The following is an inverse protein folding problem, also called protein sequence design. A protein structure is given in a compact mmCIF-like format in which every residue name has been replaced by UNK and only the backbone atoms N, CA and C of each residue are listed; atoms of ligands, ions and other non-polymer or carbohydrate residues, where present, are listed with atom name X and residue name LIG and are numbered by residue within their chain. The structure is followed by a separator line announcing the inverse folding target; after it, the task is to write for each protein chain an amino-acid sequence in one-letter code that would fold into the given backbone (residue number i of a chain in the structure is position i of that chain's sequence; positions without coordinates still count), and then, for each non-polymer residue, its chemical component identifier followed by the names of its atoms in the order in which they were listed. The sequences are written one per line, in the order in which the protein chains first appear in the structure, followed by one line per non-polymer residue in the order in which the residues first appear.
data_IF_682795721098
#
_entry.id   IF_682795721098
#
_cell.length_a   1.000
_cell.length_b   1.000
_cell.length_c   1.000
_cell.angle_alpha   90.00
_cell.angle_beta   90.00
_cell.angle_gamma   90.00
#
_symmetry.space_group_name_H-M   'P 1'
#
loop_
_entity.id
_entity.type
_entity.pdbx_description
1 polymer ?
#
# COMPACT_ATOMS: atom_id res chain seq x y z
N UNK A 1 -9.34 -17.82 13.72
CA UNK A 1 -10.31 -18.76 12.87
C UNK A 1 -9.38 -19.93 12.44
N UNK A 2 -8.55 -20.35 11.69
CA UNK A 2 -7.85 -20.97 11.66
C UNK A 2 -6.94 -21.50 12.37
N UNK A 3 -5.99 -21.10 12.84
CA UNK A 3 -5.10 -21.29 14.14
C UNK A 3 -5.66 -21.22 15.45
N UNK A 4 -6.70 -21.55 15.27
CA UNK A 4 -8.30 -22.01 17.08
C UNK A 4 -8.89 -23.06 16.42
N UNK A 5 -8.56 -23.82 15.06
CA UNK A 5 -9.17 -24.62 14.60
C UNK A 5 -10.81 -24.53 14.61
N UNK A 6 -11.51 -23.39 14.57
CA UNK A 6 -12.96 -23.30 14.15
C UNK A 6 -12.91 -23.14 12.32
N UNK A 7 -12.01 -23.34 11.48
CA UNK A 7 -12.12 -23.30 10.12
C UNK A 7 -11.43 -24.47 9.68
N UNK A 8 -11.33 -25.48 8.93
CA UNK A 8 -10.99 -26.34 8.36
C UNK A 8 -9.52 -25.65 7.19
N UNK A 9 -8.84 -26.58 6.64
CA UNK A 9 -7.91 -26.17 5.91
C UNK A 9 -8.77 -26.28 4.29
N UNK A 10 -10.10 -26.53 4.19
CA UNK A 10 -10.42 -27.48 2.91
C UNK A 10 -11.77 -26.30 3.12
N UNK A 11 -12.29 -25.71 3.94
CA UNK A 11 -13.48 -24.64 4.27
C UNK A 11 -13.18 -23.05 2.98
N UNK A 12 -14.25 -23.01 2.62
CA UNK A 12 -14.38 -21.66 2.20
C UNK A 12 -15.08 -20.97 2.76
N UNK A 13 -14.56 -19.82 3.04
CA UNK A 13 -15.07 -18.91 3.99
C UNK A 13 -15.09 -17.56 2.78
N UNK A 14 -16.48 -16.96 2.94
CA UNK A 14 -16.72 -15.42 2.01
C UNK A 14 -16.96 -14.31 3.00
N UNK A 15 -16.10 -13.62 3.48
CA UNK A 15 -16.27 -12.22 4.00
C UNK A 15 -17.35 -11.42 3.53
N UNK A 16 -18.42 -10.86 4.02
CA UNK A 16 -19.68 -9.63 3.63
C UNK A 16 -19.36 -8.91 3.95
N UNK A 17 -18.67 -7.80 3.32
CA UNK A 17 -18.45 -6.26 3.27
C UNK A 17 -19.55 -5.57 3.79
N UNK A 18 -19.73 -5.34 4.41
CA UNK A 18 -21.48 -4.90 4.19
C UNK A 18 -21.43 -3.29 4.57
N UNK A 19 -20.20 -2.69 4.08
CA UNK A 19 -20.16 -1.46 3.80
C UNK A 19 -18.91 -1.33 3.48
N UNK A 20 -18.77 0.07 2.76
CA UNK A 20 -18.02 0.97 2.01
C UNK A 20 -16.36 1.47 2.78
N UNK A 21 -15.24 0.81 2.26
CA UNK A 21 -14.27 1.72 3.07
C UNK A 21 -14.40 3.28 3.64
N UNK A 22 -14.72 4.10 2.14
CA UNK A 22 -14.74 5.08 2.72
C UNK A 22 -15.05 5.83 3.63
N UNK A 23 -16.49 4.74 3.97
CA UNK A 23 -17.39 5.40 5.71
C UNK A 23 -16.13 5.37 6.98
N UNK A 24 -15.26 5.03 6.46
CA UNK A 24 -14.14 4.72 7.55
C UNK A 24 -12.93 5.58 7.62
N UNK A 25 -12.61 6.12 6.10
CA UNK A 25 -11.13 6.97 5.94
C UNK A 25 -10.80 7.61 6.65
N UNK A 26 -11.57 8.41 8.13
CA UNK A 26 -11.00 8.74 9.00
C UNK A 26 -10.64 8.06 10.03
N UNK A 27 -11.07 6.92 10.63
CA UNK A 27 -10.60 5.82 11.29
C UNK A 27 -9.05 5.62 10.63
N UNK A 28 -8.78 5.26 9.32
CA UNK A 28 -7.85 4.73 8.66
C UNK A 28 -6.77 5.94 8.75
N UNK A 29 -6.57 7.25 8.81
CA UNK A 29 -5.86 8.20 9.10
C UNK A 29 -5.97 8.45 10.56
N UNK A 30 -6.41 8.38 11.71
CA UNK A 30 -6.30 8.50 13.08
C UNK A 30 -5.44 7.31 12.71
N UNK A 31 -5.25 6.00 12.67
CA UNK A 31 -4.47 5.13 12.94
C UNK A 31 -2.82 5.16 12.10
N UNK A 32 -2.85 5.91 10.76
CA UNK A 32 -1.37 6.16 10.23
C UNK A 32 -0.75 6.87 11.04
N UNK A 33 -1.76 8.27 11.39
CA UNK A 33 -1.28 9.66 12.30
C UNK A 33 -1.33 9.02 13.65
N UNK A 34 -1.42 8.05 14.43
CA UNK A 34 -1.30 7.73 15.92
C UNK A 34 -2.21 8.68 16.99
N UNK A 35 -3.30 9.45 16.14
CA UNK A 35 -4.44 9.95 16.83
C UNK A 35 -5.81 9.71 17.36
N UNK A 36 -5.40 7.99 17.44
CA UNK A 36 -6.93 7.47 18.11
C UNK A 36 -7.01 7.99 19.28
N UNK A 37 -8.65 8.67 19.57
CA UNK A 37 -8.59 9.32 21.20
C UNK A 37 -8.75 7.96 21.92
N UNK A 38 -8.76 7.88 22.85
CA UNK A 38 -8.84 6.94 24.01
C UNK A 38 -10.17 5.94 24.56
N UNK A 39 -10.61 6.55 24.40
CA UNK A 39 -12.36 6.19 24.23
C UNK A 39 -12.40 4.95 23.07
N UNK A 40 -11.71 5.20 22.15
CA UNK A 40 -11.56 3.79 21.10
C UNK A 40 -11.26 2.42 21.59
N UNK A 41 -10.10 2.62 22.73
CA UNK A 41 -9.17 1.67 22.96
C UNK A 41 -8.34 1.10 22.04
N UNK A 42 -8.10 2.18 21.23
CA UNK A 42 -7.25 1.37 20.11
C UNK A 42 -5.84 2.31 19.99
N UNK A 43 -5.04 0.98 20.15
CA UNK A 43 -3.35 1.37 20.06
C UNK A 43 -2.72 0.76 18.66
N UNK A 44 -2.26 1.96 17.67
CA UNK A 44 -1.90 1.52 16.30
C UNK A 44 -0.39 0.42 16.59
N UNK A 45 -0.09 0.03 15.84
CA UNK A 45 1.14 -1.11 15.99
C UNK A 45 2.05 -0.02 14.67
N UNK A 46 3.15 0.34 15.46
CA UNK A 46 3.79 0.85 14.37
C UNK A 46 4.65 -0.03 12.92
N UNK A 47 4.61 -0.96 13.34
CA UNK A 47 4.82 -1.90 12.23
C UNK A 47 3.91 -2.11 11.15
N UNK A 48 2.95 -1.60 10.97
CA UNK A 48 1.58 -1.46 10.13
C UNK A 48 1.39 -0.04 9.88
N UNK A 49 1.88 0.93 10.58
CA UNK A 49 1.85 2.50 10.27
C UNK A 49 2.67 2.55 9.00
N UNK A 50 2.61 2.64 7.96
CA UNK A 50 2.95 2.60 6.15
C UNK A 50 3.11 4.38 5.96
N UNK A 51 3.93 4.28 5.75
CA UNK A 51 3.84 6.44 5.21
C UNK A 51 4.48 6.08 3.77
N UNK A 52 3.68 6.90 3.04
CA UNK A 52 4.03 6.88 1.34
C UNK A 52 5.52 7.35 1.36
N UNK A 53 6.14 6.56 0.30
CA UNK A 53 7.47 6.58 -0.08
C UNK A 53 7.55 6.93 -1.44
N UNK A 54 8.78 8.50 -1.72
CA UNK A 54 9.10 8.69 -3.09
C UNK A 54 10.02 7.68 -3.67
N UNK A 55 9.18 7.10 -4.57
CA UNK A 55 10.07 6.36 -6.02
C UNK A 55 10.64 6.75 -6.82
N UNK A 56 11.89 7.20 -6.87
CA UNK A 56 12.62 7.66 -8.01
C UNK A 56 13.61 7.21 -8.73
N UNK A 57 13.98 6.50 -9.24
CA UNK A 57 15.23 5.62 -9.97
C UNK A 57 16.27 6.68 -10.27
N UNK A 58 17.40 6.53 -9.89
CA UNK A 58 18.67 7.83 -9.80
C UNK A 58 19.12 8.17 -11.22
N UNK A 59 19.04 6.80 -12.75
CA UNK A 59 19.10 6.93 -13.84
C UNK A 59 18.09 7.54 -14.53
N UNK A 60 16.72 7.70 -14.43
CA UNK A 60 16.00 8.32 -14.82
C UNK A 60 16.07 10.21 -14.94
N UNK A 61 16.71 10.65 -16.33
CA UNK A 61 16.78 12.31 -16.25
C UNK A 61 15.60 12.59 -16.53
N UNK A 62 14.21 11.98 -17.50
CA UNK A 62 12.91 12.66 -17.33
C UNK A 62 11.80 11.70 -16.29
N UNK A 63 11.31 12.52 -15.55
CA UNK A 63 10.46 12.11 -14.77
C UNK A 63 9.10 13.41 -14.86
N UNK A 64 8.08 12.62 -15.05
CA UNK A 64 6.78 13.70 -14.97
C UNK A 64 6.03 13.88 -13.79
N UNK A 65 5.64 15.32 -13.61
CA UNK A 65 5.53 16.08 -12.80
C UNK A 65 4.01 16.99 -12.80
N UNK A 66 3.40 17.55 -12.29
CA UNK A 66 1.91 18.76 -12.80
C UNK A 66 2.46 19.37 -13.89
N UNK A 67 1.66 19.24 -14.76
CA UNK A 67 1.83 20.13 -15.54
C UNK A 67 2.88 19.88 -16.65
N UNK A 68 3.81 18.78 -16.50
CA UNK A 68 5.04 18.04 -17.20
C UNK A 68 5.06 16.55 -17.19
N UNK A 69 3.83 16.56 -18.45
CA UNK A 69 3.83 15.44 -18.81
C UNK A 69 5.16 14.49 -19.74
N UNK A 70 5.35 13.35 -19.74
CA UNK A 70 6.26 12.52 -20.70
C UNK A 70 5.69 11.07 -21.30
N UNK A 71 5.85 11.45 -22.45
CA UNK A 71 5.28 10.11 -23.58
C UNK A 71 5.87 9.71 -24.27
N UNK A 72 5.99 8.40 -25.21
CA UNK A 72 6.48 7.74 -25.92
C UNK A 72 7.11 7.19 -24.93
N UNK A 73 8.84 6.73 -25.33
CA UNK A 73 9.63 5.96 -25.39
C UNK A 73 10.52 6.32 -24.25
N UNK A 74 10.21 7.88 -23.36
CA UNK A 74 10.44 8.33 -21.81
C UNK A 74 9.37 7.96 -20.64
N UNK A 75 8.93 7.86 -21.53
CA UNK A 75 7.35 7.11 -20.22
C UNK A 75 7.14 5.77 -20.36
N UNK A 76 7.87 5.32 -21.05
CA UNK A 76 7.90 3.40 -21.36
C UNK A 76 9.17 3.25 -19.73
N UNK A 77 10.15 4.16 -20.43
CA UNK A 77 11.21 4.07 -19.56
C UNK A 77 10.93 4.23 -17.87
N UNK A 78 10.38 5.36 -18.01
CA UNK A 78 9.58 5.63 -16.71
C UNK A 78 9.25 4.92 -15.88
N UNK A 79 8.07 4.15 -16.49
CA UNK A 79 7.00 2.82 -16.25
C UNK A 79 7.97 1.42 -16.00
N UNK A 80 8.64 1.20 -16.63
CA UNK A 80 9.74 0.53 -16.25
C UNK A 80 10.39 0.34 -15.64
N UNK A 81 11.39 1.43 -15.23
CA UNK A 81 12.54 1.56 -14.27
C UNK A 81 11.95 1.68 -12.71
N UNK A 82 10.57 2.53 -12.29
CA UNK A 82 10.09 2.72 -11.72
C UNK A 82 9.87 1.33 -10.84
N UNK A 83 9.08 0.54 -11.48
CA UNK A 83 8.31 -0.76 -11.16
C UNK A 83 9.57 -1.73 -10.94
N UNK A 84 11.14 -1.48 -11.57
CA UNK A 84 12.08 -2.23 -11.02
C UNK A 84 12.80 -1.62 -9.56
N UNK A 85 12.45 -0.02 -9.58
CA UNK A 85 13.43 0.09 -8.54
C UNK A 85 12.06 -0.59 -7.06
N UNK A 86 11.10 -0.24 -7.25
CA UNK A 86 10.04 -0.85 -6.24
C UNK A 86 10.28 -2.01 -6.23
N UNK A 87 9.82 -3.12 -7.11
CA UNK A 87 10.78 -4.46 -6.98
C UNK A 87 12.19 -4.21 -6.07
N UNK A 88 13.40 -3.95 -6.53
CA UNK A 88 14.47 -3.61 -5.65
C UNK A 88 14.27 -3.23 -4.11
N UNK A 89 13.50 -2.13 -3.84
CA UNK A 89 13.08 -1.84 -2.69
C UNK A 89 12.58 -2.81 -1.54
N UNK A 90 11.42 -3.30 -2.44
CA UNK A 90 10.79 -4.81 -1.70
C UNK A 90 11.32 -6.13 -1.62
N UNK A 91 12.77 -6.16 -1.91
CA UNK A 91 13.51 -7.56 -2.40
C UNK A 91 12.47 -8.61 -3.28
N UNK A 92 12.04 -8.36 -4.17
CA UNK A 92 11.52 -9.30 -4.91
C UNK A 92 12.23 -9.84 -5.89
N UNK A 93 12.26 -11.26 -6.14
CA UNK A 93 12.87 -12.03 -7.13
C UNK A 93 12.15 -11.60 -8.72
N UNK A 94 13.39 -11.68 -9.68
CA UNK A 94 12.97 -11.57 -10.80
C UNK A 94 12.30 -12.91 -11.10
N UNK A 95 11.01 -12.89 -11.56
CA UNK A 95 9.90 -13.48 -12.42
C UNK A 95 10.66 -13.76 -13.75
#
# INVERSE_FOLDING_TARGET
ARKHGFIGKNDIAVLDSTAHALKFAGFQEMYFEDKFPDEFEISPKSELMNAPTIVRPRDLEKVPGPGVPIRGENFERFVTRTGEEIARMLDLEKV
#
